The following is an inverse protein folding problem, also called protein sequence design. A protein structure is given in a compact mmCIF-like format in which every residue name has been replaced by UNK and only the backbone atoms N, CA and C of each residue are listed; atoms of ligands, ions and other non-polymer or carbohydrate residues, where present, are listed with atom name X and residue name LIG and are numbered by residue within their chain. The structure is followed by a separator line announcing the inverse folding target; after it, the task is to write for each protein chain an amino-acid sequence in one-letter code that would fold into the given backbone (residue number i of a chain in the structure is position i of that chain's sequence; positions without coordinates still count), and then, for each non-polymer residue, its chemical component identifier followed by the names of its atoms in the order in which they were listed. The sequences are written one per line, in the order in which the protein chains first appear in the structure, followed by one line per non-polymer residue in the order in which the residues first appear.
data_IF_451294310310
#
_entry.id   IF_451294310310
#
_cell.length_a   1.000
_cell.length_b   1.000
_cell.length_c   1.000
_cell.angle_alpha   90.00
_cell.angle_beta   90.00
_cell.angle_gamma   90.00
#
_symmetry.space_group_name_H-M   'P 1'
#
loop_
_entity.id
_entity.type
_entity.pdbx_description
1 polymer ?
#
# COMPACT_ATOMS: atom_id res chain seq x y z
N UNK A 1 -11.11 13.70 -35.32
CA UNK A 1 -10.90 13.94 -34.07
C UNK A 1 -9.65 13.25 -33.38
N UNK A 2 -8.68 14.09 -33.36
CA UNK A 2 -7.06 12.92 -33.13
C UNK A 2 -7.16 12.19 -31.83
N UNK A 3 -7.46 10.79 -32.05
CA UNK A 3 -7.42 10.15 -30.90
C UNK A 3 -6.64 9.81 -28.84
N UNK A 4 -5.60 10.82 -29.55
CA UNK A 4 -4.37 11.50 -28.92
C UNK A 4 -5.21 12.87 -28.26
N UNK A 5 -6.08 13.67 -28.68
CA UNK A 5 -6.19 14.39 -28.43
C UNK A 5 -7.15 14.49 -27.77
N UNK A 6 -8.28 13.22 -27.88
CA UNK A 6 -9.74 13.14 -27.16
C UNK A 6 -8.98 12.24 -25.82
N UNK A 7 -7.77 11.56 -25.85
CA UNK A 7 -7.04 11.02 -24.83
C UNK A 7 -6.43 11.96 -23.38
N UNK A 8 -6.00 12.97 -24.09
CA UNK A 8 -5.64 14.14 -23.14
C UNK A 8 -6.35 14.80 -22.77
N UNK A 9 -7.73 14.99 -23.46
CA UNK A 9 -8.59 16.20 -22.26
C UNK A 9 -9.45 14.97 -21.70
N UNK A 10 -9.15 13.78 -21.56
CA UNK A 10 -9.91 12.88 -20.99
C UNK A 10 -9.20 12.37 -19.32
N UNK A 11 -7.65 12.73 -19.71
CA UNK A 11 -6.87 12.78 -19.05
C UNK A 11 -6.85 14.55 -18.06
N UNK A 12 -7.09 15.33 -18.96
CA UNK A 12 -6.82 16.61 -18.01
C UNK A 12 -7.90 17.13 -17.12
N UNK A 13 -9.36 16.63 -17.48
CA UNK A 13 -10.48 16.43 -17.12
C UNK A 13 -10.82 15.58 -15.91
N UNK A 14 -10.16 14.42 -16.02
CA UNK A 14 -10.15 13.46 -14.75
C UNK A 14 -9.07 14.37 -13.81
N UNK A 15 -8.15 15.16 -14.02
CA UNK A 15 -7.41 15.23 -12.88
C UNK A 15 -7.56 16.53 -12.65
N UNK A 16 -8.52 17.60 -13.50
CA UNK A 16 -8.88 18.33 -12.52
C UNK A 16 -10.60 18.23 -11.71
N UNK A 17 -11.15 17.28 -11.81
CA UNK A 17 -12.10 16.52 -11.27
C UNK A 17 -11.54 16.52 -9.65
N UNK A 18 -10.41 15.47 -9.82
CA UNK A 18 -9.71 14.69 -8.46
C UNK A 18 -8.84 15.94 -7.73
N UNK A 19 -8.48 17.09 -8.44
CA UNK A 19 -8.06 18.15 -7.22
C UNK A 19 -8.84 19.27 -7.61
N UNK A 20 -9.84 18.97 -7.23
CA UNK A 20 -11.37 20.09 -7.22
C UNK A 20 -11.59 20.41 -5.87
N UNK A 21 -11.50 19.58 -5.43
CA UNK A 21 -11.07 18.98 -3.26
C UNK A 21 -9.95 19.59 -2.58
N UNK A 22 -10.11 20.76 -2.23
CA UNK A 22 -8.59 20.71 -1.21
C UNK A 22 -7.98 19.90 -0.29
N UNK A 23 -9.02 18.93 0.43
CA UNK A 23 -8.57 18.19 1.11
C UNK A 23 -7.53 17.05 0.06
N UNK A 24 -7.96 16.64 -1.28
CA UNK A 24 -7.35 15.86 -1.79
C UNK A 24 -5.78 16.41 -2.09
N UNK A 25 -5.49 17.49 -2.58
CA UNK A 25 -4.73 18.14 -3.13
C UNK A 25 -3.56 17.54 -1.55
N UNK A 26 -3.90 18.13 -0.56
CA UNK A 26 -3.13 17.58 1.10
C UNK A 26 -2.56 16.68 0.73
N UNK A 27 -3.46 15.24 0.74
CA UNK A 27 -3.50 14.44 0.79
C UNK A 27 -1.99 13.47 -0.66
N UNK A 28 -2.74 14.08 -1.41
CA UNK A 28 -1.83 14.10 -2.25
C UNK A 28 -0.21 14.70 -2.32
N UNK A 29 -0.08 15.79 -1.54
CA UNK A 29 0.94 16.55 -1.57
C UNK A 29 1.71 16.28 -0.10
N UNK A 30 1.25 15.21 0.55
CA UNK A 30 1.98 14.57 1.43
C UNK A 30 2.60 13.23 0.94
N UNK A 31 1.94 12.34 0.35
CA UNK A 31 2.08 10.78 -0.17
C UNK A 31 3.22 11.02 -1.08
N UNK A 32 3.01 12.78 -2.13
CA UNK A 32 4.40 13.00 -2.92
C UNK A 32 5.53 13.36 -2.19
N UNK A 33 5.37 14.14 -1.41
CA UNK A 33 6.70 14.37 0.01
C UNK A 33 7.44 13.59 -0.04
N UNK A 34 6.61 12.04 0.46
CA UNK A 34 7.33 11.28 1.17
C UNK A 34 8.23 10.11 -0.09
N UNK A 35 7.40 10.61 -1.54
CA UNK A 35 7.94 9.78 -2.53
C UNK A 35 9.43 10.17 -2.85
N UNK A 36 9.17 11.74 -2.88
CA UNK A 36 10.44 12.27 -3.50
C UNK A 36 11.31 12.09 -2.24
N UNK A 37 11.48 12.03 -0.99
CA UNK A 37 11.94 12.13 0.07
C UNK A 37 12.40 10.32 0.27
N UNK A 38 11.51 9.54 -0.62
CA UNK A 38 12.41 7.94 -0.53
C UNK A 38 12.99 8.07 -2.08
N UNK A 39 13.00 8.79 -2.93
CA UNK A 39 13.93 8.87 -4.34
C UNK A 39 15.17 9.40 -3.59
N UNK A 40 14.78 10.34 -3.64
CA UNK A 40 16.12 11.41 -3.12
C UNK A 40 16.74 11.09 -1.76
N UNK A 41 16.80 9.83 -0.81
CA UNK A 41 17.45 9.66 0.21
C UNK A 41 18.73 9.84 0.48
N UNK A 42 19.10 9.49 -0.38
CA UNK A 42 20.50 9.05 0.11
C UNK A 42 21.27 10.77 -0.39
N UNK A 43 20.59 11.62 -0.97
CA UNK A 43 21.39 13.27 -1.03
C UNK A 43 20.72 13.89 0.13
N UNK A 44 19.48 13.49 0.62
CA UNK A 44 18.30 14.33 1.91
C UNK A 44 19.24 13.89 3.40
N UNK A 45 19.85 12.55 3.39
CA UNK A 45 20.15 12.17 4.51
C UNK A 45 21.65 13.62 4.83
N UNK A 46 21.54 13.63 5.98
CA UNK A 46 23.03 14.41 6.31
C UNK A 46 23.99 13.38 6.83
N UNK A 47 23.68 11.95 7.27
CA UNK A 47 24.25 11.02 7.81
C UNK A 47 23.94 9.58 7.03
N UNK A 48 25.20 8.72 6.87
CA UNK A 48 25.08 7.49 6.85
C UNK A 48 24.12 6.70 7.99
N UNK A 49 22.65 6.81 7.61
CA UNK A 49 21.97 5.98 8.21
C UNK A 49 22.36 4.27 9.15
N UNK A 50 23.50 3.97 8.73
CA UNK A 50 23.86 2.77 8.91
C UNK A 50 25.28 3.17 10.60
N UNK A 51 26.15 4.16 10.40
CA UNK A 51 27.64 4.38 10.69
C UNK A 51 26.72 4.71 12.10
N UNK A 52 27.34 3.84 13.10
CA UNK A 52 27.69 3.47 14.37
C UNK A 52 28.73 4.52 14.77
N UNK A 53 28.12 5.14 15.69
CA UNK A 53 29.00 5.72 16.71
C UNK A 53 28.43 6.02 18.14
N UNK A 54 29.24 5.43 19.34
CA UNK A 54 29.09 5.07 20.21
C UNK A 54 29.32 5.72 21.29
N UNK A 55 30.15 6.97 21.17
CA UNK A 55 30.16 8.01 21.77
C UNK A 55 29.19 8.99 21.78
N UNK A 56 28.65 9.24 20.57
CA UNK A 56 27.42 9.92 20.89
C UNK A 56 25.72 8.93 21.01
N UNK A 57 25.99 8.12 21.75
CA UNK A 57 24.52 7.20 21.71
C UNK A 57 23.50 7.79 22.78
N UNK A 58 22.22 7.79 22.23
CA UNK A 58 21.14 8.93 22.52
C UNK A 58 21.44 10.19 23.18
N UNK A 59 22.05 10.91 22.04
CA UNK A 59 22.29 11.98 22.13
C UNK A 59 21.07 12.98 21.92
N UNK A 60 20.91 13.77 22.58
CA UNK A 60 19.70 14.54 22.33
C UNK A 60 19.70 15.40 20.52
N UNK A 61 18.73 15.91 20.76
CA UNK A 61 18.47 16.85 19.51
C UNK A 61 19.62 18.30 19.55
N UNK A 62 20.31 18.21 18.49
CA UNK A 62 21.14 19.26 18.57
C UNK A 62 21.46 20.08 16.92
N UNK A 63 21.74 20.77 16.93
CA UNK A 63 22.84 21.52 15.37
C UNK A 63 23.33 20.17 14.78
N UNK A 64 24.02 19.29 15.37
CA UNK A 64 24.68 18.14 14.71
C UNK A 64 24.11 16.82 14.03
N UNK A 65 23.21 16.80 14.86
CA UNK A 65 21.88 15.65 15.05
C UNK A 65 20.37 16.14 15.58
N UNK A 66 19.39 16.39 14.13
CA UNK A 66 18.61 17.30 14.22
C UNK A 66 17.14 16.79 15.26
N UNK A 67 17.46 15.27 15.13
CA UNK A 67 16.45 14.31 15.98
C UNK A 67 17.16 13.67 16.72
N UNK A 68 18.48 14.21 16.99
CA UNK A 68 19.03 13.43 18.25
C UNK A 68 19.59 11.80 17.54
N UNK A 69 20.34 11.14 17.98
CA UNK A 69 20.77 9.68 18.05
C UNK A 69 20.38 8.47 18.56
N UNK A 70 20.15 7.43 17.74
CA UNK A 70 19.60 5.96 18.77
C UNK A 70 20.47 5.55 19.67
N UNK A 71 20.25 4.32 19.95
CA UNK A 71 20.81 3.80 21.05
C UNK A 71 22.32 3.38 20.54
N UNK A 72 23.06 3.46 19.69
CA UNK A 72 23.97 2.72 19.42
C UNK A 72 24.60 3.65 18.54
N UNK A 73 24.16 5.45 18.41
CA UNK A 73 24.79 6.74 17.65
C UNK A 73 24.24 6.75 16.45
N UNK A 74 24.01 6.24 15.76
CA UNK A 74 23.15 6.58 14.71
C UNK A 74 22.31 7.75 14.75
N UNK A 75 22.21 8.44 13.89
CA UNK A 75 21.59 9.74 13.51
C UNK A 75 19.74 9.09 13.27
N UNK A 76 18.73 9.66 13.66
CA UNK A 76 17.82 8.94 13.83
C UNK A 76 16.94 10.25 12.42
N UNK A 77 17.45 11.19 11.99
CA UNK A 77 16.77 12.14 10.79
C UNK A 77 17.09 10.78 9.71
N UNK A 78 18.80 10.50 9.44
CA UNK A 78 19.13 10.53 8.38
C UNK A 78 18.23 8.48 8.34
N UNK A 79 18.02 7.99 9.25
CA UNK A 79 17.22 6.60 9.57
C UNK A 79 15.81 6.86 9.34
N UNK A 80 14.85 8.10 9.59
CA UNK A 80 13.49 7.88 9.22
C UNK A 80 13.55 8.08 7.72
N UNK A 81 14.76 8.74 7.20
CA UNK A 81 14.67 9.53 5.29
C UNK A 81 14.55 8.17 4.86
N UNK A 82 15.87 7.18 5.51
CA UNK A 82 15.49 5.79 4.60
C UNK A 82 14.59 5.27 4.92
N UNK A 83 14.04 4.98 6.22
CA UNK A 83 13.03 4.48 7.01
C UNK A 83 12.02 4.51 5.52
N UNK A 84 11.72 6.05 4.83
CA UNK A 84 10.57 6.44 3.86
C UNK A 84 10.68 4.85 2.75
N UNK A 85 12.21 5.09 2.40
CA UNK A 85 12.47 3.55 1.29
C UNK A 85 11.86 2.91 1.47
N UNK A 86 12.28 1.48 2.60
CA UNK A 86 11.62 0.76 2.90
C UNK A 86 10.23 0.54 3.04
N UNK A 87 9.63 1.87 4.08
CA UNK A 87 7.86 1.70 4.36
C UNK A 87 6.83 1.42 2.74
N UNK A 88 7.62 2.08 1.91
CA UNK A 88 7.02 2.71 0.86
C UNK A 88 6.98 1.03 0.17
N UNK A 89 8.46 0.91 -0.14
CA UNK A 89 8.84 -0.38 -1.25
C UNK A 89 7.76 -1.63 -0.34
N UNK A 90 7.67 -1.99 1.33
CA UNK A 90 7.02 -2.68 1.48
C UNK A 90 5.26 -2.37 0.95
N UNK A 91 4.96 -1.34 1.57
CA UNK A 91 3.26 -1.12 0.92
C UNK A 91 2.96 -0.88 -0.11
N UNK A 92 3.55 -0.63 -1.08
CA UNK A 92 3.86 -0.81 -2.69
C UNK A 92 3.94 -2.72 -3.53
N UNK A 93 4.56 -2.95 -2.69
CA UNK A 93 5.04 -4.48 -3.36
C UNK A 93 4.24 -5.09 -2.71
N UNK A 94 3.54 -5.41 -1.28
CA UNK A 94 3.12 -6.23 -0.83
C UNK A 94 1.72 -5.82 -1.49
N UNK A 95 0.66 -4.58 -1.77
CA UNK A 95 -0.26 -4.64 -2.35
C UNK A 95 -0.11 -5.04 -4.05
N UNK A 96 0.68 -4.69 -4.54
CA UNK A 96 1.08 -5.36 -5.61
C UNK A 96 0.69 -6.79 -5.76
N UNK A 97 1.79 -7.24 -4.72
CA UNK A 97 1.32 -8.82 -4.61
C UNK A 97 0.10 -9.48 -4.88
N UNK A 98 -0.92 -8.90 -3.96
CA UNK A 98 -2.26 -9.03 -3.26
C UNK A 98 -2.99 -8.88 -4.18
N UNK A 99 -2.99 -7.70 -4.92
CA UNK A 99 -3.77 -7.71 -6.32
C UNK A 99 -3.32 -7.95 -7.58
N UNK A 100 -2.48 -8.54 -8.19
CA UNK A 100 -2.22 -9.48 -9.34
C UNK A 100 -2.70 -10.71 -8.47
N UNK A 101 -2.38 -11.40 -7.33
CA UNK A 101 -3.29 -12.60 -7.57
C UNK A 101 -4.74 -12.30 -7.26
N UNK A 102 -5.67 -11.38 -6.11
CA UNK A 102 -6.83 -11.75 -6.14
C UNK A 102 -7.45 -10.81 -7.11
N UNK A 103 -6.70 -10.67 -8.27
CA UNK A 103 -7.49 -9.91 -9.51
C UNK A 103 -7.68 -11.08 -10.38
N UNK A 104 -6.59 -11.98 -10.83
CA UNK A 104 -6.68 -13.17 -11.03
C UNK A 104 -7.80 -13.85 -10.77
N UNK A 105 -7.13 -14.43 -9.25
CA UNK A 105 -8.08 -15.63 -8.59
C UNK A 105 -9.76 -15.01 -8.87
N UNK A 106 -10.18 -13.60 -8.38
CA UNK A 106 -11.60 -13.24 -8.37
C UNK A 106 -12.11 -13.50 -9.96
N UNK A 107 -11.57 -12.61 -11.19
CA UNK A 107 -11.80 -13.24 -12.33
C UNK A 107 -12.29 -14.35 -12.65
N UNK A 108 -11.15 -15.41 -12.30
CA UNK A 108 -11.45 -16.22 -12.33
C UNK A 108 -12.47 -17.31 -11.75
N UNK A 109 -12.76 -16.98 -10.42
CA UNK A 109 -14.16 -17.46 -9.77
C UNK A 109 -15.35 -16.73 -10.39
N UNK A 110 -15.35 -15.18 -10.57
CA UNK A 110 -16.61 -14.60 -11.12
C UNK A 110 -16.72 -15.11 -12.58
N UNK A 111 -15.98 -15.10 -13.50
CA UNK A 111 -16.11 -15.63 -14.26
C UNK A 111 -16.45 -16.46 -15.17
N UNK A 112 -15.89 -17.60 -14.80
CA UNK A 112 -15.73 -19.33 -15.16
C UNK A 112 -17.02 -19.84 -14.07
N UNK A 113 -17.02 -18.98 -12.65
CA UNK A 113 -18.28 -19.60 -11.86
C UNK A 113 -18.15 -21.12 -11.54
N UNK A 114 -19.32 -22.08 -11.35
CA UNK A 114 -19.66 -23.29 -10.71
C UNK A 114 -18.46 -23.92 -9.39
N UNK A 115 -18.02 -25.06 -10.04
CA UNK A 115 -16.46 -25.42 -9.10
C UNK A 115 -15.32 -24.99 -8.83
N UNK A 116 -14.89 -23.64 -10.13
CA UNK A 116 -13.83 -22.94 -9.85
C UNK A 116 -14.01 -22.14 -8.80
N UNK A 117 -15.47 -21.54 -8.68
CA UNK A 117 -15.99 -20.55 -8.00
C UNK A 117 -15.97 -21.12 -6.35
N UNK A 118 -16.43 -22.30 -6.29
CA UNK A 118 -16.74 -22.67 -4.63
C UNK A 118 -15.28 -23.04 -4.22
N UNK A 119 -14.55 -23.18 -5.33
CA UNK A 119 -12.91 -23.91 -4.72
C UNK A 119 -12.32 -22.53 -4.33
N UNK A 120 -12.27 -21.29 -4.94
CA UNK A 120 -11.65 -20.24 -4.49
C UNK A 120 -12.58 -19.65 -3.71
N UNK A 121 -13.50 -19.15 -3.47
CA UNK A 121 -14.34 -19.19 -2.33
C UNK A 121 -13.91 -19.28 -1.10
N UNK A 122 -14.19 -20.72 -1.34
CA UNK A 122 -14.05 -21.67 0.23
C UNK A 122 -12.34 -21.31 0.51
N UNK A 123 -11.23 -21.55 -0.08
CA UNK A 123 -10.09 -21.15 0.03
C UNK A 123 -9.78 -19.09 0.58
N UNK A 124 -10.79 -18.51 0.04
CA UNK A 124 -10.48 -17.67 0.63
C UNK A 124 -11.49 -17.30 1.76
N UNK A 125 -12.51 -17.93 1.90
CA UNK A 125 -13.10 -18.05 3.32
C UNK A 125 -11.62 -18.47 4.60
N UNK A 126 -11.75 -19.23 4.13
CA UNK A 126 -10.95 -19.98 5.16
C UNK A 126 -9.65 -18.88 5.88
N UNK A 127 -8.97 -18.57 4.35
CA UNK A 127 -7.82 -17.22 4.99
C UNK A 127 -8.56 -15.90 5.67
N UNK A 128 -10.22 -15.57 5.90
CA UNK A 128 -10.57 -14.65 6.06
C UNK A 128 -11.37 -15.03 7.50
N UNK A 129 -11.45 -16.49 7.97
CA UNK A 129 -11.72 -16.88 9.20
C UNK A 129 -10.52 -16.16 10.47
N UNK A 130 -9.27 -16.14 9.49
CA UNK A 130 -8.02 -15.94 10.66
C UNK A 130 -7.85 -14.20 10.25
N UNK A 131 -8.09 -13.70 11.49
CA UNK A 131 -7.70 -11.97 11.50
C UNK A 131 -6.85 -11.73 10.92
N UNK A 132 -6.69 -11.29 9.86
CA UNK A 132 -5.04 -10.59 8.79
C UNK A 132 -4.13 -10.29 10.31
N UNK A 133 -3.72 -9.51 11.17
CA UNK A 133 -2.97 -9.65 11.97
C UNK A 133 -2.50 -10.89 12.60
N UNK A 134 -3.25 -11.77 13.08
CA UNK A 134 -2.81 -13.16 13.40
C UNK A 134 -2.38 -13.64 12.26
N UNK A 135 -3.00 -13.77 10.98
CA UNK A 135 -2.28 -14.55 9.90
C UNK A 135 -0.82 -14.42 9.64
N UNK A 136 -0.70 -12.32 9.50
CA UNK A 136 0.79 -11.78 9.53
C UNK A 136 1.55 -11.97 10.52
N UNK A 137 1.19 -12.62 11.72
CA UNK A 137 1.89 -12.48 12.61
C UNK A 137 2.64 -14.11 13.12
N UNK A 138 1.46 -15.02 12.42
CA UNK A 138 1.54 -16.40 12.72
C UNK A 138 2.60 -17.01 11.25
N UNK A 139 2.47 -16.82 10.57
CA UNK A 139 3.83 -16.43 9.00
C UNK A 139 5.11 -15.73 9.08
N UNK A 140 4.70 -14.49 9.90
CA UNK A 140 5.72 -13.60 10.62
C UNK A 140 6.96 -14.74 11.52
N UNK A 141 5.97 -15.75 11.83
CA UNK A 141 6.56 -16.02 12.98
C UNK A 141 7.52 -17.93 12.38
N UNK A 142 6.57 -18.32 11.46
CA UNK A 142 6.97 -19.29 10.55
C UNK A 142 8.48 -18.83 10.11
N UNK A 143 8.40 -17.79 8.99
CA UNK A 143 8.90 -17.17 7.33
C UNK A 143 10.16 -16.23 8.12
N UNK A 144 10.09 -16.16 9.46
CA UNK A 144 11.05 -14.79 10.28
C UNK A 144 10.67 -13.23 9.51
N UNK A 145 11.66 -12.47 10.19
CA UNK A 145 11.25 -11.02 9.43
C UNK A 145 12.18 -11.13 8.53
N UNK A 146 12.02 -9.88 8.28
CA UNK A 146 13.23 -9.38 6.83
C UNK A 146 12.27 -8.51 5.92
N UNK A 147 12.62 -7.54 5.14
CA UNK A 147 12.37 -7.14 3.68
C UNK A 147 11.28 -7.91 3.15
N UNK A 148 12.19 -9.33 2.38
CA UNK A 148 11.25 -10.12 1.20
C UNK A 148 10.07 -10.55 2.24
N UNK A 149 10.38 -11.50 3.04
CA UNK A 149 9.43 -11.82 4.22
C UNK A 149 8.35 -11.19 4.27
N UNK A 150 8.23 -10.16 4.94
CA UNK A 150 7.43 -9.51 5.32
C UNK A 150 6.29 -8.77 4.38
N UNK A 151 7.07 -8.54 2.93
CA UNK A 151 6.58 -8.11 1.79
C UNK A 151 5.47 -9.56 1.13
N UNK A 152 6.20 -10.78 1.40
CA UNK A 152 5.39 -11.54 0.93
C UNK A 152 3.88 -12.09 2.22
N UNK A 153 4.37 -12.08 3.09
CA UNK A 153 3.71 -12.12 4.24
C UNK A 153 2.25 -10.78 4.59
N UNK A 154 2.32 -10.33 4.16
CA UNK A 154 1.35 -8.81 3.91
C UNK A 154 1.00 -8.84 2.67
N UNK A 155 1.64 -9.08 1.63
CA UNK A 155 0.54 -9.71 0.22
C UNK A 155 -0.03 -10.56 0.30
N UNK A 156 0.66 -12.08 0.95
CA UNK A 156 -0.54 -13.27 0.83
C UNK A 156 -2.05 -12.61 1.77
N UNK A 157 -1.76 -12.16 3.27
CA UNK A 157 -2.88 -12.21 4.18
C UNK A 157 -4.11 -10.97 3.19
N UNK A 158 -3.66 -10.04 2.34
CA UNK A 158 -4.62 -9.24 1.91
C UNK A 158 -4.84 -9.91 0.47
N UNK A 159 -4.47 -10.85 -0.22
CA UNK A 159 -5.34 -11.65 -1.35
C UNK A 159 -7.06 -11.69 -1.54
N UNK A 160 -7.46 -12.24 -0.06
CA UNK A 160 -8.84 -12.38 -0.14
C UNK A 160 -9.38 -11.36 -0.73
N UNK A 161 -8.78 -10.22 -0.10
CA UNK A 161 -9.86 -8.52 -0.38
C UNK A 161 -9.78 -8.30 -1.60
N UNK A 162 -8.79 -8.36 -2.34
CA UNK A 162 -8.89 -8.17 -3.56
C UNK A 162 -10.01 -9.52 -4.32
N UNK A 163 -9.46 -10.09 -3.95
CA UNK A 163 -10.17 -11.35 -4.76
C UNK A 163 -11.93 -11.68 -4.56
N UNK A 164 -12.31 -11.22 -3.44
CA UNK A 164 -13.89 -10.95 -2.90
C UNK A 164 -14.26 -9.95 -3.93
N UNK A 165 -13.65 -8.53 -3.91
CA UNK A 165 -14.25 -7.11 -4.81
C UNK A 165 -14.14 -7.42 -6.06
N UNK A 166 -13.16 -8.02 -6.62
CA UNK A 166 -12.92 -8.70 -8.43
C UNK A 166 -13.80 -9.67 -8.41
N UNK A 167 -13.92 -10.44 -8.24
CA UNK A 167 -15.45 -11.70 -8.00
C UNK A 167 -16.55 -10.94 -8.07
N UNK A 168 -17.11 -9.94 -6.84
CA UNK A 168 -17.63 -8.94 -7.27
C UNK A 168 -18.23 -8.16 -7.91
N UNK A 169 -17.06 -7.99 -8.61
CA UNK A 169 -17.59 -6.49 -9.85
C UNK A 169 -17.37 -7.79 -11.48
N UNK A 170 -16.82 -8.72 -11.50
CA UNK A 170 -16.83 -9.70 -12.56
C UNK A 170 -18.47 -10.40 -12.74
N UNK A 171 -19.47 -10.51 -11.63
CA UNK A 171 -20.56 -10.85 -11.25
C UNK A 171 -21.24 -9.91 -11.81
N UNK A 172 -21.20 -8.62 -11.42
CA UNK A 172 -22.32 -7.86 -12.10
C UNK A 172 -22.00 -7.08 -13.12
N UNK A 173 -21.25 -7.75 -14.40
CA UNK A 173 -20.66 -7.26 -15.75
C UNK A 173 -21.19 -8.43 -16.61
N UNK A 174 -20.67 -9.43 -15.93
CA UNK A 174 -20.72 -10.77 -16.92
C UNK A 174 -21.71 -11.28 -17.50
N UNK A 175 -23.14 -10.56 -17.24
CA UNK A 175 -24.63 -10.66 -17.98
C UNK A 175 -24.65 -9.65 -18.64
N UNK A 176 -24.01 -8.58 -18.76
CA UNK A 176 -24.06 -7.36 -19.98
C UNK A 176 -23.80 -7.98 -21.36
N UNK A 177 -24.89 -7.60 -22.29
CA UNK A 177 -25.03 -7.15 -23.77
C UNK A 177 -23.91 -7.22 -24.72
N UNK A 178 -22.76 -6.89 -24.07
CA UNK A 178 -21.41 -6.84 -25.26
C UNK A 178 -20.60 -7.84 -24.56
N UNK A 179 -21.10 -8.45 -23.39
CA UNK A 179 -20.06 -9.89 -22.93
C UNK A 179 -21.11 -10.87 -23.76
N UNK A 180 -22.03 -11.08 -23.49
CA UNK A 180 -22.80 -12.19 -24.01
C UNK A 180 -22.79 -12.24 -25.75
N UNK A 181 -22.76 -11.16 -26.52
CA UNK A 181 -22.51 -10.42 -27.74
C UNK A 181 -20.87 -11.21 -28.11
N UNK A 182 -20.16 -10.99 -27.18
CA UNK A 182 -18.78 -11.64 -27.78
C UNK A 182 -18.34 -13.04 -27.17
N UNK A 183 -19.65 -13.28 -26.51
CA UNK A 183 -19.29 -14.78 -26.55
C UNK A 183 -20.06 -15.37 -27.62
N UNK A 184 -21.21 -14.95 -28.50
CA UNK A 184 -22.31 -15.54 -29.41
C UNK A 184 -20.99 -15.43 -30.64
N UNK A 185 -20.60 -14.46 -30.85
CA UNK A 185 -19.35 -14.19 -32.04
C UNK A 185 -17.91 -15.21 -31.78
N UNK A 186 -18.14 -15.71 -30.59
CA UNK A 186 -17.06 -17.03 -30.55
C UNK A 186 -15.33 -16.42 -30.08
N UNK A 187 -15.18 -15.23 -29.10
CA UNK A 187 -14.43 -14.91 -28.98
C UNK A 187 -13.75 -15.63 -27.73
N UNK A 188 -12.41 -15.86 -27.72
CA UNK A 188 -12.06 -16.74 -26.81
C UNK A 188 -12.34 -16.56 -25.03
N UNK A 189 -12.72 -17.14 -24.40
CA UNK A 189 -13.29 -16.72 -22.67
C UNK A 189 -12.13 -15.38 -22.09
N UNK A 190 -10.37 -16.28 -22.12
CA UNK A 190 -9.26 -15.38 -21.65
C UNK A 190 -9.46 -13.98 -22.53
N UNK A 191 -9.91 -13.79 -23.82
CA UNK A 191 -9.89 -12.45 -24.32
C UNK A 191 -10.88 -11.41 -23.72
N UNK A 192 -11.76 -11.82 -23.81
CA UNK A 192 -13.46 -11.18 -23.46
C UNK A 192 -13.02 -10.89 -21.39
N UNK A 193 -12.29 -11.76 -20.75
CA UNK A 193 -11.62 -11.61 -19.49
C UNK A 193 -10.65 -10.09 -19.25
N UNK A 194 -9.82 -10.59 -20.04
CA UNK A 194 -8.50 -9.31 -20.22
C UNK A 194 -9.35 -8.11 -20.84
N UNK A 195 -9.68 -8.10 -22.28
CA UNK A 195 -10.20 -6.89 -22.44
C UNK A 195 -11.72 -6.32 -22.84
N UNK A 196 -12.24 -7.13 -22.19
CA UNK A 196 -13.71 -6.34 -21.77
C UNK A 196 -14.06 -6.48 -20.31
N UNK A 197 -13.95 -7.96 -19.40
CA UNK A 197 -14.00 -7.99 -18.42
C UNK A 197 -12.92 -6.81 -17.57
N UNK A 198 -11.88 -7.17 -17.39
CA UNK A 198 -10.85 -6.54 -16.13
C UNK A 198 -10.95 -4.78 -16.65
N UNK A 199 -10.80 -4.28 -17.77
CA UNK A 199 -10.83 -2.67 -17.94
C UNK A 199 -12.27 -1.92 -17.05
N UNK A 200 -12.79 -3.10 -17.12
CA UNK A 200 -14.27 -1.97 -16.92
C UNK A 200 -14.79 -2.12 -14.84
N UNK A 201 -13.45 -3.54 -14.77
CA UNK A 201 -13.57 -3.74 -13.31
C UNK A 201 -12.60 -2.68 -12.68
N UNK A 202 -11.54 -2.40 -13.40
CA UNK A 202 -10.33 -1.72 -12.37
C UNK A 202 -10.65 -0.38 -11.71
N UNK A 203 -12.11 0.48 -11.79
CA UNK A 203 -12.34 1.53 -11.09
C UNK A 203 -12.28 1.18 -9.43
N UNK A 204 -13.20 0.29 -8.89
CA UNK A 204 -12.96 0.32 -7.23
C UNK A 204 -11.75 -0.66 -7.26
N UNK A 205 -11.02 -1.23 -8.18
CA UNK A 205 -9.64 -1.46 -7.54
C UNK A 205 -8.69 -1.13 -7.27
N UNK A 206 -8.43 0.22 -8.55
CA UNK A 206 -7.50 1.22 -8.22
C UNK A 206 -8.12 1.81 -6.85
N UNK A 207 -9.29 2.53 -6.26
CA UNK A 207 -9.48 2.68 -4.91
C UNK A 207 -8.51 2.01 -3.85
N UNK A 208 -9.58 0.49 -3.87
CA UNK A 208 -8.65 -0.33 -3.07
C UNK A 208 -7.17 -0.41 -3.22
N UNK A 209 -6.91 -0.43 -4.09
CA UNK A 209 -5.17 -0.36 -3.94
C UNK A 209 -4.03 1.06 -3.37
N UNK A 210 -5.08 1.96 -3.66
CA UNK A 210 -4.69 3.26 -2.83
C UNK A 210 -4.57 2.95 -1.39
N UNK A 211 -5.94 2.58 -0.81
CA UNK A 211 -6.17 2.99 0.89
C UNK A 211 -5.39 1.82 1.62
N UNK A 212 -5.02 0.43 0.22
CA UNK A 212 -4.29 -0.63 1.16
C UNK A 212 -3.14 -0.55 0.76
N UNK A 213 -2.56 0.51 0.56
CA UNK A 213 -0.78 1.23 0.57
C UNK A 213 -0.70 1.57 2.00
N UNK A 214 -1.92 2.16 2.16
CA UNK A 214 -1.56 3.06 3.75
C UNK A 214 -2.00 2.22 5.05
N UNK A 215 -3.07 1.49 4.54
CA UNK A 215 -2.96 0.11 5.90
C UNK A 215 -1.97 -0.37 5.62
N UNK A 216 -1.19 -0.84 4.64
CA UNK A 216 -0.05 -2.32 4.55
C UNK A 216 0.74 -1.66 4.88
N UNK A 217 1.46 -0.69 5.26
CA UNK A 217 2.45 0.26 5.90
C UNK A 217 2.36 0.46 7.27
N UNK A 218 1.17 0.58 7.72
CA UNK A 218 -0.02 0.54 9.39
C UNK A 218 0.79 -1.03 9.94
N UNK A 219 0.56 -2.06 9.08
CA UNK A 219 0.42 -3.51 9.35
C UNK A 219 1.83 -4.05 9.70
N UNK A 220 2.85 -3.44 8.25
CA UNK A 220 4.45 -2.78 8.60
C UNK A 220 5.07 -3.11 9.83
N UNK A 221 4.48 -1.39 10.04
CA UNK A 221 5.07 -0.97 11.48
C UNK A 221 4.35 -1.65 12.27
N UNK A 222 3.36 -2.16 12.21
CA UNK A 222 2.83 -3.44 13.77
C UNK A 222 3.38 -4.35 13.70
N UNK A 223 3.59 -5.13 13.19
CA UNK A 223 4.92 -6.31 12.54
C UNK A 223 6.08 -5.87 13.18
N UNK A 224 7.24 -4.99 12.75
CA UNK A 224 8.21 -4.31 12.90
C UNK A 224 8.14 -4.18 14.52
N UNK A 225 7.02 -3.66 15.03
CA UNK A 225 6.73 -3.08 16.14
C UNK A 225 7.25 -4.11 17.42
N UNK A 226 6.82 -4.80 16.23
CA UNK A 226 6.36 -6.54 17.49
C UNK A 226 7.80 -7.75 17.62
N UNK A 227 9.19 -7.14 17.02
CA UNK A 227 9.67 -7.43 16.45
C UNK A 227 10.33 -8.32 14.82
N UNK A 228 8.92 -8.92 14.39
CA UNK A 228 9.08 -9.70 13.39
C UNK A 228 8.67 -8.77 12.16
N UNK A 229 9.89 -8.04 11.78
CA UNK A 229 10.13 -6.16 11.21
C UNK A 229 11.05 -6.82 10.61
N UNK A 230 11.57 -5.97 10.20
CA UNK A 230 12.77 -5.54 9.07
C UNK A 230 13.87 -5.65 10.03
N UNK A 231 14.82 -6.69 9.44
CA UNK A 231 16.04 -7.40 10.39
C UNK A 231 17.13 -5.77 10.09
N UNK A 232 17.79 -5.59 11.19
CA UNK A 232 18.94 -4.53 11.34
C UNK A 232 20.26 -5.30 10.30
N UNK A 233 20.73 -3.69 9.48
CA UNK A 233 20.96 -2.95 10.17
C UNK A 233 20.05 -2.02 9.14
N UNK A 234 18.90 -2.09 8.59
CA UNK A 234 17.96 -1.48 7.50
C UNK A 234 17.15 -0.90 8.59
N UNK A 235 16.64 0.12 8.21
CA UNK A 235 16.12 1.09 8.87
C UNK A 235 14.41 1.07 8.88
N UNK A 236 14.14 0.93 9.53
CA UNK A 236 11.93 0.71 9.16
C UNK A 236 11.51 1.69 10.45
N UNK A 237 10.21 2.46 10.04
CA UNK A 237 9.59 3.12 10.94
C UNK A 237 9.25 2.65 12.22
N UNK A 238 8.50 1.24 11.77
CA UNK A 238 7.89 0.51 12.84
C UNK A 238 9.15 0.19 13.77
N UNK A 239 10.28 -0.52 13.59
CA UNK A 239 11.15 -1.24 14.28
C UNK A 239 11.62 0.19 15.00
N UNK A 240 12.04 1.48 14.41
CA UNK A 240 12.56 2.83 15.09
C UNK A 240 11.69 3.33 16.13
N UNK A 241 10.11 3.22 16.28
CA UNK A 241 9.08 3.00 17.17
C UNK A 241 9.02 2.54 18.39
N UNK A 242 9.84 0.82 17.97
CA UNK A 242 9.60 -0.10 19.25
C UNK A 242 10.93 0.58 19.66
N UNK A 243 12.29 0.74 19.28
CA UNK A 243 13.52 1.23 19.85
C UNK A 243 13.51 2.24 21.00
N UNK A 244 12.45 3.14 19.74
CA UNK A 244 11.96 4.41 20.72
C UNK A 244 11.29 4.69 22.05
N UNK A 245 10.36 3.80 21.80
CA UNK A 245 8.98 3.42 22.89
C UNK A 245 10.32 3.36 24.14
N UNK A 246 10.76 2.58 24.84
CA UNK A 246 11.90 1.94 25.57
C UNK A 246 12.54 3.34 26.04
N UNK A 247 12.69 3.87 25.35
CA UNK A 247 13.86 5.57 25.56
C UNK A 247 13.17 6.58 25.48
N UNK A 248 11.42 6.87 25.96
CA UNK A 248 10.21 7.78 25.25
C UNK A 248 11.11 9.12 26.30
N UNK A 249 11.78 8.58 27.62
CA UNK A 249 11.64 9.56 28.54
C UNK A 249 13.08 10.41 28.23
N UNK A 250 14.20 9.61 27.71
CA UNK A 250 15.76 9.93 27.40
C UNK A 250 15.78 10.96 26.34
N UNK A 251 15.13 9.88 25.11
CA UNK A 251 14.66 10.74 24.00
C UNK A 251 14.11 10.38 23.04
N UNK A 252 12.32 11.94 23.31
CA UNK A 252 11.19 11.43 22.74
C UNK A 252 10.89 11.66 21.09
N UNK A 253 11.90 12.30 20.85
CA UNK A 253 12.18 12.29 18.97
C UNK A 253 12.47 10.80 18.44
N UNK A 254 13.15 10.31 18.90
CA UNK A 254 13.50 8.61 18.71
C UNK A 254 12.74 7.88 18.35
N UNK A 255 11.62 7.72 19.16
CA UNK A 255 10.40 7.20 18.91
C UNK A 255 9.01 8.21 18.41
N UNK A 256 8.89 9.08 18.56
CA UNK A 256 8.03 9.82 17.90
C UNK A 256 8.00 10.66 16.55
N UNK A 257 9.18 10.69 16.09
CA UNK A 257 9.24 11.31 14.50
C UNK A 257 9.17 10.04 13.68
N UNK A 258 9.43 8.71 13.47
CA UNK A 258 9.10 7.91 12.62
C UNK A 258 7.10 7.93 13.15
N UNK A 259 6.74 7.63 14.06
CA UNK A 259 5.58 7.05 14.39
C UNK A 259 4.54 8.28 13.61
N UNK A 260 4.78 9.42 13.86
CA UNK A 260 4.75 10.95 12.77
C UNK A 260 4.19 10.38 11.75
N UNK A 261 5.45 9.66 11.32
CA UNK A 261 6.09 9.68 9.54
C UNK A 261 4.67 8.62 9.42
N UNK A 262 4.96 7.78 9.90
CA UNK A 262 3.82 6.65 9.38
C UNK A 262 2.36 6.91 9.63
N UNK A 263 1.90 7.93 10.28
CA UNK A 263 0.70 8.29 10.35
C UNK A 263 0.48 9.83 9.30
N UNK A 264 1.24 10.15 9.20
CA UNK A 264 1.21 11.26 7.83
C UNK A 264 1.03 10.75 6.50
N UNK A 265 1.25 9.56 6.27
CA UNK A 265 1.50 8.99 4.89
C UNK A 265 0.83 7.89 5.52
N UNK A 266 -0.44 7.13 5.99
CA UNK A 266 -1.30 6.77 5.93
C UNK A 266 -2.36 7.51 5.88
N UNK A 267 -2.62 9.01 6.68
CA UNK A 267 -3.44 9.44 5.92
C UNK A 267 -3.33 9.91 4.88
N UNK A 268 -2.45 10.48 4.30
CA UNK A 268 -2.02 10.81 2.88
C UNK A 268 -2.46 10.25 1.93
N UNK A 269 -2.60 8.81 1.99
CA UNK A 269 -2.65 7.37 0.98
C UNK A 269 -4.54 7.76 1.27
N UNK A 270 -4.75 7.14 2.77
CA UNK A 270 -6.35 7.30 2.65
C UNK A 270 -7.00 8.48 1.77
N UNK A 271 -6.93 9.60 2.25
CA UNK A 271 -7.31 11.47 1.73
C UNK A 271 -7.17 11.01 0.29
N UNK A 272 -6.10 10.60 -0.14
CA UNK A 272 -5.93 10.39 -1.60
C UNK A 272 -6.56 9.22 -2.41
N UNK A 273 -6.61 8.27 -1.59
CA UNK A 273 -7.66 7.15 -1.95
C UNK A 273 -8.95 7.36 -2.06
N UNK A 274 -9.89 8.29 -1.44
CA UNK A 274 -11.03 8.95 -1.10
C UNK A 274 -11.33 9.87 -2.27
N UNK A 275 -10.46 11.02 -2.38
CA UNK A 275 -10.43 11.47 -3.39
C UNK A 275 -10.49 10.82 -4.72
N UNK A 276 -9.75 9.66 -5.19
CA UNK A 276 -9.77 9.03 -6.20
C UNK A 276 -11.01 8.01 -6.46
N UNK A 277 -11.62 7.50 -5.44
CA UNK A 277 -12.99 7.16 -5.46
C UNK A 277 -13.93 7.71 -5.60
N UNK A 278 -14.38 9.20 -5.09
CA UNK A 278 -15.20 10.49 -5.62
C UNK A 278 -15.04 10.41 -7.59
N UNK A 279 -13.78 10.53 -7.90
CA UNK A 279 -13.72 10.85 -8.98
C UNK A 279 -14.23 9.61 -9.94
N UNK A 280 -13.85 8.53 -9.68
CA UNK A 280 -13.86 7.02 -10.15
C UNK A 280 -15.63 6.27 -10.29
N UNK A 281 -16.10 7.14 -9.01
CA UNK A 281 -17.74 6.46 -9.30
C UNK A 281 -18.59 6.85 -9.90
N UNK A 282 -19.25 6.16 -10.91
CA UNK A 282 -20.04 6.59 -11.91
C UNK A 282 -21.28 7.29 -11.29
N UNK A 283 -21.67 7.06 -9.93
CA UNK A 283 -22.68 7.37 -9.51
C UNK A 283 -22.83 9.16 -9.09
N UNK A 284 -21.97 9.53 -8.66
CA UNK A 284 -21.69 10.88 -7.82
C UNK A 284 -20.99 11.82 -9.30
N UNK A 285 -21.43 11.30 -10.57
CA UNK A 285 -20.85 12.16 -11.73
C UNK A 285 -22.12 13.21 -12.29
N UNK A 286 -22.98 13.36 -11.48
CA UNK A 286 -24.00 14.66 -11.10
C UNK A 286 -24.41 15.26 -9.88
N UNK A 287 -23.37 15.01 -9.17
CA UNK A 287 -23.42 15.99 -7.97
C UNK A 287 -22.52 16.74 -7.65
N UNK A 288 -21.56 16.88 -8.49
CA UNK A 288 -20.13 17.62 -8.06
C UNK A 288 -19.79 18.85 -9.35
#
# INVERSE_FOLDING_TARGET
MDEKAYKIKKIKSFIRRLFRRRIVIYGAAIVFFFIVVAIFAPFLAPYDPYAIDPTNSMAQPSAAHLLGTDNIGRDVLSRIIYGTRTSLLIGIVAVMISAVCGIILGMLSGYIGGTVDTVISRCMEALMAIPNTMLALTLGLVLGGGLTNLMIILGISTIPTYTRMMRGQVMSIRGADYIMAAEVVGVKRVKIMFSHVLPNCMSPLIVLLTRNIGTTILAESSLSFLGLGINPPMASWGGMVNDGYTRLIANPAFGLAPGICVLLLVMGFNIFGDGLRDVLDPRLRGSI
#
